data_IF_866584329468
#
_entry.id   IF_866584329468
#
_cell.length_a   1.000
_cell.length_b   1.000
_cell.length_c   1.000
_cell.angle_alpha   90.00
_cell.angle_beta   90.00
_cell.angle_gamma   90.00
#
_symmetry.space_group_name_H-M   'P 1'
#
loop_
_entity.id
_entity.type
_entity.pdbx_description
1 polymer ?
#
# COMPACT_ATOMS: atom_id res chain seq x y z
N UNK A 1 11.51 -14.58 81.27
CA UNK A 1 12.45 -14.25 79.57
C UNK A 1 11.47 -15.05 78.65
N UNK A 2 10.01 -15.11 78.39
CA UNK A 2 9.62 -15.76 77.58
C UNK A 2 10.22 -15.07 75.57
N UNK A 3 11.46 -15.25 75.14
CA UNK A 3 11.65 -14.63 73.82
C UNK A 3 11.42 -15.42 72.83
N UNK A 4 11.03 -16.47 73.15
CA UNK A 4 10.91 -17.82 72.18
C UNK A 4 9.42 -17.65 71.75
N UNK A 5 8.33 -16.99 72.31
CA UNK A 5 6.93 -16.86 71.69
C UNK A 5 6.97 -16.07 70.05
N UNK A 6 7.69 -14.92 70.25
CA UNK A 6 7.55 -14.01 69.09
C UNK A 6 8.07 -14.59 68.19
N UNK A 7 9.39 -15.41 67.81
CA UNK A 7 9.84 -16.18 66.81
C UNK A 7 9.23 -17.29 66.20
N UNK A 8 8.64 -17.66 67.27
CA UNK A 8 7.52 -18.91 66.47
C UNK A 8 6.58 -18.18 65.71
N UNK A 9 6.06 -17.06 66.08
CA UNK A 9 4.28 -16.86 65.54
C UNK A 9 4.96 -16.26 64.37
N UNK A 10 6.61 -15.64 63.80
CA UNK A 10 7.46 -14.94 62.68
C UNK A 10 7.09 -15.92 61.77
N UNK A 11 7.69 -16.73 62.30
CA UNK A 11 7.55 -18.14 61.52
C UNK A 11 6.67 -18.62 60.97
N UNK A 12 5.83 -19.12 61.52
CA UNK A 12 4.13 -19.40 61.30
C UNK A 12 3.76 -18.69 60.02
N UNK A 13 3.90 -17.07 60.20
CA UNK A 13 3.43 -16.40 59.51
C UNK A 13 4.16 -16.32 58.21
N UNK A 14 5.40 -16.44 57.80
CA UNK A 14 6.59 -16.77 56.89
C UNK A 14 6.27 -17.49 55.90
N UNK A 15 6.01 -18.67 56.74
CA UNK A 15 5.45 -19.92 55.88
C UNK A 15 4.07 -20.11 55.31
N UNK A 16 3.02 -19.67 56.19
CA UNK A 16 1.89 -19.13 55.26
C UNK A 16 1.79 -18.45 53.96
N UNK A 17 2.12 -16.74 54.61
CA UNK A 17 3.14 -16.30 53.10
C UNK A 17 3.42 -17.20 51.79
N UNK A 18 4.46 -17.77 52.11
CA UNK A 18 5.46 -18.70 51.37
C UNK A 18 4.31 -19.64 50.64
N UNK A 19 3.55 -20.12 51.15
CA UNK A 19 2.38 -21.05 50.75
C UNK A 19 1.35 -20.19 49.97
N UNK A 20 0.76 -19.54 50.21
CA UNK A 20 0.02 -18.53 49.68
C UNK A 20 0.95 -18.19 47.87
N UNK A 21 2.38 -17.49 48.21
CA UNK A 21 3.03 -16.98 47.06
C UNK A 21 2.92 -18.23 45.86
N UNK A 22 3.32 -19.61 46.73
CA UNK A 22 2.98 -21.21 45.89
C UNK A 22 2.15 -21.27 44.84
N UNK A 23 1.14 -21.29 45.67
CA UNK A 23 -0.43 -20.69 44.94
C UNK A 23 -0.89 -20.20 44.22
N UNK A 24 -0.14 -18.99 44.15
CA UNK A 24 -0.14 -17.75 43.14
C UNK A 24 0.41 -17.97 41.89
N UNK A 25 1.32 -18.52 41.85
CA UNK A 25 2.40 -18.92 40.40
C UNK A 25 1.85 -19.29 39.78
N UNK A 26 1.04 -21.02 39.84
CA UNK A 26 0.47 -21.14 38.83
C UNK A 26 -0.97 -20.72 38.40
N UNK A 27 -1.39 -19.73 39.19
CA UNK A 27 -2.78 -19.25 38.74
C UNK A 27 -2.12 -17.86 37.69
N UNK A 28 -1.03 -17.02 38.26
CA UNK A 28 -0.60 -15.69 37.15
C UNK A 28 0.09 -16.37 35.81
N UNK A 29 0.76 -17.85 35.78
CA UNK A 29 1.06 -18.70 34.83
C UNK A 29 0.05 -18.67 33.62
N UNK A 30 -1.33 -19.56 34.35
CA UNK A 30 -2.04 -19.91 33.31
C UNK A 30 -2.72 -18.80 33.15
N UNK A 31 -3.17 -17.39 33.51
CA UNK A 31 -3.54 -15.89 33.46
C UNK A 31 -2.94 -15.36 32.27
N UNK A 32 -1.22 -15.52 32.41
CA UNK A 32 -1.01 -15.24 31.44
C UNK A 32 -0.68 -15.94 30.03
N UNK A 33 -0.80 -17.64 29.86
CA UNK A 33 -1.29 -17.71 28.69
C UNK A 33 -2.38 -17.92 28.06
N UNK A 34 -3.61 -18.06 28.92
CA UNK A 34 -4.81 -17.38 28.18
C UNK A 34 -4.68 -15.92 27.87
N UNK A 35 -4.57 -15.06 28.31
CA UNK A 35 -3.99 -13.58 27.92
C UNK A 35 -3.84 -13.59 26.23
N UNK A 36 -2.62 -14.49 26.02
CA UNK A 36 -2.07 -14.61 25.06
C UNK A 36 -2.47 -15.17 23.87
N UNK A 37 -3.51 -16.33 24.10
CA UNK A 37 -4.27 -16.63 22.83
C UNK A 37 -5.04 -16.03 22.88
N UNK A 38 -6.30 -15.52 23.75
CA UNK A 38 -7.04 -14.24 23.37
C UNK A 38 -6.65 -13.50 22.75
N UNK A 39 -5.98 -13.00 22.33
CA UNK A 39 -5.56 -11.77 21.41
C UNK A 39 -5.24 -12.54 20.19
N UNK A 40 -4.30 -13.89 20.33
CA UNK A 40 -4.44 -14.06 19.06
C UNK A 40 -5.18 -14.37 17.83
N UNK A 41 -6.44 -14.94 19.12
CA UNK A 41 -7.87 -15.28 18.28
C UNK A 41 -8.32 -14.24 18.01
N UNK A 42 -8.67 -12.93 18.65
CA UNK A 42 -9.26 -11.75 18.17
C UNK A 42 -8.70 -11.08 17.06
N UNK A 43 -6.95 -11.04 16.43
CA UNK A 43 -6.23 -10.85 15.29
C UNK A 43 -6.55 -11.59 14.28
N UNK A 44 -6.65 -13.06 14.51
CA UNK A 44 -7.26 -14.28 13.43
C UNK A 44 -8.82 -13.90 13.24
N UNK A 45 -9.72 -13.65 13.87
CA UNK A 45 -11.62 -13.00 13.50
C UNK A 45 -11.06 -11.51 12.73
N UNK A 46 -10.39 -10.68 13.04
CA UNK A 46 -10.48 -9.47 12.70
C UNK A 46 -10.14 -9.76 10.90
N UNK A 47 -8.93 -10.82 10.99
CA UNK A 47 -8.50 -11.02 9.27
C UNK A 47 -9.33 -11.17 8.43
N UNK A 48 -10.18 -13.27 8.89
CA UNK A 48 -11.19 -13.60 8.45
C UNK A 48 -12.23 -12.75 8.00
N UNK A 49 -12.77 -11.64 8.98
CA UNK A 49 -13.94 -10.50 8.69
C UNK A 49 -12.95 -9.89 7.48
N UNK A 50 -11.88 -9.84 7.26
CA UNK A 50 -11.48 -8.32 6.71
C UNK A 50 -11.22 -9.35 5.15
N UNK A 51 -10.89 -10.10 4.90
CA UNK A 51 -10.67 -11.11 3.61
C UNK A 51 -11.76 -11.35 3.02
N UNK A 52 -12.78 -11.88 3.79
CA UNK A 52 -14.17 -11.71 3.72
C UNK A 52 -14.71 -10.83 2.97
N UNK A 53 -15.09 -10.16 4.10
CA UNK A 53 -15.37 -8.91 3.11
C UNK A 53 -14.17 -7.57 1.70
N UNK A 54 -13.55 -7.86 1.73
CA UNK A 54 -12.58 -7.43 0.72
C UNK A 54 -13.32 -8.63 -0.49
N UNK A 55 -13.29 -9.61 -0.70
CA UNK A 55 -13.45 -10.50 -1.79
C UNK A 55 -15.01 -10.04 -2.00
N UNK A 56 -16.05 -9.95 -1.05
CA UNK A 56 -17.28 -9.81 -1.62
C UNK A 56 -17.54 -8.37 -1.76
N UNK A 57 -16.67 -7.14 -1.60
CA UNK A 57 -16.84 -5.88 -1.80
C UNK A 57 -16.42 -6.17 -3.45
N UNK A 58 -15.15 -6.84 -3.59
CA UNK A 58 -14.89 -6.36 -5.21
C UNK A 58 -15.39 -7.48 -6.00
N UNK A 59 -16.21 -8.22 -5.28
CA UNK A 59 -17.41 -9.13 -6.10
C UNK A 59 -18.53 -8.14 -6.52
N UNK A 60 -19.39 -7.65 -5.67
CA UNK A 60 -20.15 -6.23 -5.88
C UNK A 60 -19.84 -5.38 -6.79
N UNK A 61 -18.27 -4.83 -7.03
CA UNK A 61 -18.27 -3.67 -7.73
C UNK A 61 -18.04 -4.40 -9.01
N UNK A 62 -17.39 -5.93 -9.50
CA UNK A 62 -16.94 -6.45 -10.32
C UNK A 62 -18.58 -6.53 -11.47
N UNK A 63 -19.37 -7.04 -10.14
CA UNK A 63 -20.74 -7.44 -10.83
C UNK A 63 -21.54 -6.01 -11.27
N UNK A 64 -21.16 -4.75 -10.78
CA UNK A 64 -21.66 -3.05 -11.02
C UNK A 64 -21.09 -3.04 -12.35
N UNK A 65 -19.91 -3.41 -12.91
CA UNK A 65 -19.09 -2.87 -14.24
C UNK A 65 -18.38 -1.67 -14.46
N UNK A 66 -17.43 -1.50 -14.98
CA UNK A 66 -16.56 -0.52 -15.04
C UNK A 66 -17.52 0.71 -15.59
N UNK A 67 -17.28 1.99 -15.03
CA UNK A 67 -16.10 2.49 -13.62
C UNK A 67 -16.60 2.44 -12.60
N UNK A 68 -16.68 1.13 -11.99
CA UNK A 68 -17.72 1.23 -10.58
C UNK A 68 -16.52 1.47 -9.82
N UNK A 69 -16.43 1.96 -8.42
CA UNK A 69 -15.52 2.50 -7.20
C UNK A 69 -16.12 2.22 -6.16
N UNK A 70 -15.65 1.39 -4.94
CA UNK A 70 -16.06 1.80 -3.89
C UNK A 70 -14.52 2.13 -2.58
N UNK A 71 -14.85 2.72 -1.38
CA UNK A 71 -13.49 2.88 -0.51
C UNK A 71 -14.12 1.86 0.68
N UNK A 72 -13.23 0.45 0.67
CA UNK A 72 -13.43 0.01 2.02
C UNK A 72 -12.69 0.34 3.39
N UNK A 73 -13.28 1.13 4.64
CA UNK A 73 -12.84 1.20 5.37
C UNK A 73 -12.73 0.14 6.36
N UNK A 74 -11.96 -0.52 6.51
CA UNK A 74 -11.45 -1.94 7.34
C UNK A 74 -9.96 -1.53 8.46
N UNK A 75 -9.90 -2.12 9.55
CA UNK A 75 -8.97 -1.81 10.70
C UNK A 75 -8.08 -3.50 10.05
N UNK A 76 -7.22 -3.03 10.41
CA UNK A 76 -6.02 -3.88 9.86
C UNK A 76 -5.31 -4.34 10.79
N UNK A 77 -5.51 -5.88 11.75
CA UNK A 77 -4.69 -6.10 12.76
C UNK A 77 -3.30 -5.85 12.70
N UNK A 78 -2.40 -5.91 13.76
CA UNK A 78 -0.98 -6.01 13.79
C UNK A 78 -0.54 -7.29 13.17
N UNK A 79 0.76 -7.49 12.69
CA UNK A 79 1.27 -8.65 11.80
C UNK A 79 1.14 -8.68 10.50
N UNK A 80 -0.05 -8.08 9.99
CA UNK A 80 -0.06 -8.48 8.26
C UNK A 80 1.02 -7.70 7.50
N UNK A 81 1.81 -9.28 7.14
CA UNK A 81 2.66 -8.80 6.42
C UNK A 81 2.77 -8.96 4.60
N UNK A 82 2.18 -9.43 4.08
CA UNK A 82 1.46 -9.86 2.78
C UNK A 82 0.31 -10.28 1.84
N UNK A 83 -0.51 -9.16 1.51
CA UNK A 83 -1.94 -9.44 0.66
C UNK A 83 -1.47 -9.66 -0.52
N UNK A 84 -1.95 -10.77 -1.37
CA UNK A 84 -1.54 -10.98 -2.55
C UNK A 84 -3.20 -11.82 -3.26
N UNK A 85 -2.98 -11.72 -4.43
CA UNK A 85 -4.16 -12.29 -5.32
C UNK A 85 -3.45 -13.03 -6.23
N UNK A 86 -3.69 -14.41 -6.13
CA UNK A 86 -3.33 -15.60 -6.81
C UNK A 86 -3.83 -16.57 -7.48
N UNK A 87 -4.06 -16.63 -8.83
CA UNK A 87 -4.95 -17.01 -9.42
C UNK A 87 -4.55 -16.94 -11.06
N UNK A 88 -4.66 -17.67 -11.87
CA UNK A 88 -4.26 -17.66 -13.69
C UNK A 88 -6.08 -17.06 -13.83
N UNK A 89 -5.76 -16.22 -14.99
CA UNK A 89 -6.34 -15.27 -16.39
C UNK A 89 -7.25 -16.11 -16.60
N UNK A 90 -8.51 -16.47 -16.21
CA UNK A 90 -9.28 -16.98 -17.26
C UNK A 90 -9.53 -17.90 -17.45
N UNK A 91 -9.13 -18.46 -15.92
CA UNK A 91 -9.49 -20.20 -14.75
C UNK A 91 -11.39 -19.92 -14.10
N UNK A 92 -11.41 -18.76 -14.18
CA UNK A 92 -12.12 -18.35 -12.73
C UNK A 92 -11.98 -18.96 -11.53
N UNK A 93 -10.96 -19.00 -11.16
CA UNK A 93 -10.55 -19.06 -9.44
C UNK A 93 -9.59 -18.54 -9.37
N UNK A 94 -9.84 -17.03 -8.46
CA UNK A 94 -9.32 -16.25 -7.22
C UNK A 94 -8.84 -16.60 -6.45
N UNK A 95 -7.88 -16.76 -5.63
CA UNK A 95 -7.69 -16.72 -4.78
C UNK A 95 -6.67 -15.32 -3.80
N UNK A 96 -7.52 -14.80 -3.03
CA UNK A 96 -6.49 -13.98 -1.98
C UNK A 96 -6.00 -14.92 -0.83
N UNK A 97 -4.67 -14.88 -0.91
CA UNK A 97 -3.81 -14.77 0.87
C UNK A 97 -3.66 -13.60 1.15
N UNK A 98 -3.63 -13.91 2.62
CA UNK A 98 -3.21 -12.45 3.65
C UNK A 98 -2.09 -13.70 4.05
N UNK A 99 -1.49 -13.52 4.10
CA UNK A 99 -0.20 -13.84 5.51
C UNK A 99 -0.11 -12.56 6.35
N UNK A 100 -0.35 -13.28 7.59
CA UNK A 100 0.27 -12.57 8.89
C UNK A 100 1.21 -13.26 9.67
N UNK A 101 2.16 -12.79 10.79
CA UNK A 101 2.99 -13.17 11.41
C UNK A 101 2.25 -12.98 12.69
N UNK A 102 2.34 -14.39 13.39
CA UNK A 102 1.83 -14.30 14.62
C UNK A 102 2.75 -15.00 16.12
N UNK A 103 3.50 -14.12 16.03
CA UNK A 103 4.62 -14.75 17.06
C UNK A 103 5.80 -15.25 15.97
N UNK A 104 6.77 -16.49 15.77
CA UNK A 104 7.44 -16.76 14.97
C UNK A 104 7.03 -17.74 13.92
N UNK A 105 5.91 -17.92 14.01
CA UNK A 105 5.18 -18.40 12.82
C UNK A 105 4.50 -17.63 12.02
N UNK A 106 4.96 -17.44 10.47
CA UNK A 106 3.78 -16.96 9.51
C UNK A 106 2.65 -17.77 9.19
N UNK A 107 1.30 -17.51 9.13
CA UNK A 107 0.34 -17.92 8.91
C UNK A 107 -0.25 -17.35 7.82
N UNK A 108 -1.18 -18.62 6.81
CA UNK A 108 -1.52 -17.86 5.19
C UNK A 108 -3.14 -18.08 5.92
N UNK A 109 -3.66 -16.66 5.10
CA UNK A 109 -5.45 -16.99 5.28
C UNK A 109 -5.56 -16.87 3.68
N UNK A 110 -6.03 -18.17 3.20
CA UNK A 110 -6.79 -18.10 1.95
C UNK A 110 -8.95 -17.91 1.72
N UNK A 111 -8.92 -17.10 0.93
CA UNK A 111 -10.51 -16.35 0.19
C UNK A 111 -10.67 -16.79 -1.01
N UNK A 112 -11.25 -17.28 -1.21
CA UNK A 112 -11.63 -17.86 -2.82
C UNK A 112 -12.83 -16.76 -3.48
N UNK A 113 -12.18 -16.09 -4.38
CA UNK A 113 -13.02 -15.11 -5.02
C UNK A 113 -13.45 -15.73 -6.82
N UNK A 114 -14.82 -15.14 -7.34
CA UNK A 114 -15.55 -15.72 -8.29
C UNK A 114 -14.87 -14.54 -9.55
N UNK A 115 -14.49 -13.78 -9.29
CA UNK A 115 -13.73 -12.51 -9.80
C UNK A 115 -12.58 -12.53 -10.18
N UNK A 116 -11.95 -12.04 -11.47
CA UNK A 116 -10.29 -11.97 -11.29
C UNK A 116 -10.65 -10.23 -10.77
N UNK A 117 -9.15 -10.55 -9.43
CA UNK A 117 -8.83 -9.16 -8.60
C UNK A 117 -7.49 -8.79 -8.95
N UNK A 118 -6.81 -7.97 -9.17
CA UNK A 118 -5.41 -7.59 -9.30
C UNK A 118 -4.97 -6.35 -8.02
N UNK A 119 -3.78 -6.86 -7.34
CA UNK A 119 -3.42 -5.88 -6.35
C UNK A 119 -2.38 -6.58 -5.57
N UNK A 120 -1.58 -5.60 -4.65
CA UNK A 120 -0.62 -6.47 -3.76
C UNK A 120 -0.64 -5.38 -2.47
N UNK A 121 -0.12 -5.46 -1.52
CA UNK A 121 0.01 -5.13 -0.72
C UNK A 121 0.81 -5.75 0.12
N UNK A 122 2.28 -5.26 0.22
CA UNK A 122 3.63 -5.61 0.96
C UNK A 122 3.74 -4.54 1.83
N UNK A 123 3.71 -5.01 3.38
CA UNK A 123 4.00 -4.09 5.05
C UNK A 123 5.94 -4.53 4.81
N UNK A 124 6.58 -3.92 4.08
CA UNK A 124 7.74 -3.60 4.39
C UNK A 124 8.54 -4.10 5.14
N UNK A 125 9.43 -4.74 5.57
CA UNK A 125 9.56 -5.32 6.81
C UNK A 125 10.61 -3.86 7.54
N UNK A 126 10.60 -2.69 6.69
CA UNK A 126 11.75 -1.68 7.34
C UNK A 126 10.03 -0.17 7.55
N UNK A 127 8.88 -0.70 7.38
CA UNK A 127 7.74 -0.25 7.72
C UNK A 127 6.95 -0.94 8.42
N UNK A 128 6.81 -1.23 9.16
CA UNK A 128 5.64 -2.62 10.26
C UNK A 128 4.64 -1.65 10.60
N UNK A 129 4.91 -0.14 11.19
CA UNK A 129 3.38 0.67 11.09
C UNK A 129 2.68 0.75 10.10
N UNK A 130 3.05 0.64 8.83
CA UNK A 130 1.80 0.49 7.92
C UNK A 130 1.27 -0.72 7.66
N UNK A 131 0.94 -1.31 8.33
CA UNK A 131 0.06 -2.86 8.56
C UNK A 131 -0.92 -2.53 9.27
N UNK A 132 -0.64 -2.02 10.79
CA UNK A 132 -1.54 -1.70 11.15
C UNK A 132 -2.24 -0.41 11.79
N UNK A 133 -3.74 -0.74 11.81
CA UNK A 133 -4.63 0.35 12.16
C UNK A 133 -5.94 0.94 10.63
N UNK A 134 -6.68 1.50 11.05
CA UNK A 134 -7.80 1.21 9.91
C UNK A 134 -7.01 1.70 8.45
N UNK A 135 -7.45 0.94 7.43
CA UNK A 135 -6.91 1.33 6.11
C UNK A 135 -8.26 2.08 5.28
N UNK A 136 -7.89 3.04 4.55
CA UNK A 136 -9.19 2.90 3.29
C UNK A 136 -8.48 2.05 1.97
N UNK A 137 -9.19 1.23 1.59
CA UNK A 137 -9.30 0.43 0.77
C UNK A 137 -9.73 0.75 -0.41
N UNK A 138 -9.36 1.26 -1.79
CA UNK A 138 -10.06 1.96 -2.93
C UNK A 138 -9.86 0.09 -3.92
N UNK A 139 -10.93 0.23 -4.50
CA UNK A 139 -11.66 -0.89 -5.16
C UNK A 139 -12.46 -0.91 -6.05
N UNK A 140 -11.81 -0.81 -7.31
CA UNK A 140 -12.11 -0.13 -8.58
C UNK A 140 -12.31 -1.11 -9.50
N UNK A 141 -13.38 -1.23 -10.56
CA UNK A 141 -13.51 -2.15 -11.72
C UNK A 141 -13.14 -1.32 -12.93
N UNK A 142 -12.33 -1.99 -13.64
CA UNK A 142 -11.73 -1.68 -14.93
C UNK A 142 -12.04 -2.75 -16.05
N UNK A 143 -11.78 -2.31 -16.86
CA UNK A 143 -11.94 -3.36 -18.58
C UNK A 143 -10.59 -3.15 -18.99
N UNK A 144 -9.81 -3.98 -19.21
CA UNK A 144 -8.69 -4.30 -20.55
C UNK A 144 -8.80 -3.43 -21.28
N UNK A 145 -8.29 -2.82 -22.05
CA UNK A 145 -8.09 -2.42 -23.26
C UNK A 145 -8.10 -3.71 -24.20
N UNK A 146 -9.13 -3.79 -25.30
CA UNK A 146 -9.49 -4.69 -26.16
C UNK A 146 -8.20 -5.11 -26.71
N UNK A 147 -7.91 -6.41 -26.39
CA UNK A 147 -6.70 -7.29 -27.26
C UNK A 147 -7.23 -7.43 -28.63
N UNK A 148 -6.12 -7.95 -29.41
CA UNK A 148 -6.14 -8.15 -31.19
C UNK A 148 -7.32 -9.10 -31.39
N UNK A 149 -7.90 -10.07 -30.65
CA UNK A 149 -9.64 -10.64 -30.42
C UNK A 149 -10.02 -10.05 -30.26
N UNK A 150 -10.42 -8.05 -29.96
CA UNK A 150 -11.82 -7.95 -29.78
C UNK A 150 -12.35 -8.15 -28.37
N UNK A 151 -12.11 -8.83 -27.69
CA UNK A 151 -12.36 -9.41 -26.26
C UNK A 151 -11.86 -8.45 -25.07
N UNK A 152 -12.56 -7.58 -24.56
CA UNK A 152 -12.31 -7.10 -23.29
C UNK A 152 -12.44 -8.04 -21.96
N UNK A 153 -11.50 -8.15 -20.77
CA UNK A 153 -12.07 -8.76 -19.97
C UNK A 153 -11.88 -7.87 -18.79
N UNK A 154 -13.19 -7.80 -17.59
CA UNK A 154 -13.39 -6.90 -16.85
C UNK A 154 -12.62 -7.58 -15.57
N UNK A 155 -11.75 -6.85 -14.77
CA UNK A 155 -11.02 -7.15 -13.61
C UNK A 155 -11.29 -6.12 -12.73
N UNK A 156 -11.02 -6.25 -11.29
CA UNK A 156 -11.16 -5.29 -10.17
C UNK A 156 -9.57 -4.96 -9.92
N UNK A 157 -9.09 -3.65 -9.79
CA UNK A 157 -7.82 -3.49 -8.65
C UNK A 157 -8.17 -2.76 -7.55
N UNK A 158 -7.35 -3.39 -7.21
CA UNK A 158 -7.28 -3.32 -4.72
C UNK A 158 -6.30 -2.87 -4.90
N UNK A 159 -6.64 -1.39 -4.64
CA UNK A 159 -5.41 -0.67 -3.80
C UNK A 159 -5.47 -0.08 -2.61
N UNK A 160 -4.18 -0.77 -1.34
CA UNK A 160 -4.45 -0.54 -0.22
C UNK A 160 -4.16 0.59 0.52
N UNK A 161 -4.04 1.38 0.01
CA UNK A 161 -3.90 3.03 0.61
C UNK A 161 -2.12 3.19 0.85
N UNK A 162 -1.48 2.44 0.25
CA UNK A 162 0.15 2.50 0.37
C UNK A 162 1.11 3.20 -0.49
N UNK A 163 0.44 3.46 -1.86
CA UNK A 163 1.04 3.84 -3.01
C UNK A 163 0.22 5.04 -3.20
N UNK A 164 0.00 5.95 -3.42
CA UNK A 164 -0.05 6.26 -5.39
C UNK A 164 0.12 5.48 -6.44
N UNK A 165 -0.16 4.90 -7.38
CA UNK A 165 0.13 3.91 -8.34
C UNK A 165 1.46 4.39 -9.11
N UNK A 166 2.59 3.65 -8.99
CA UNK A 166 3.66 3.91 -9.25
C UNK A 166 3.25 4.23 -10.91
N UNK A 167 4.15 5.92 -11.36
CA UNK A 167 3.92 6.20 -11.98
C UNK A 167 2.34 6.17 -12.87
N UNK A 168 1.82 7.43 -12.64
CA UNK A 168 1.31 8.31 -13.70
C UNK A 168 2.48 8.45 -14.36
N UNK A 169 3.17 8.35 -15.62
CA UNK A 169 4.36 9.40 -16.03
C UNK A 169 3.38 10.32 -16.61
N UNK A 170 3.70 11.67 -15.74
CA UNK A 170 3.08 12.85 -15.96
C UNK A 170 3.99 13.16 -17.26
N UNK A 171 3.48 12.74 -18.64
CA UNK A 171 4.04 13.62 -19.98
C UNK A 171 4.08 14.66 -20.13
N UNK A 172 4.75 15.53 -19.47
CA UNK A 172 4.74 17.44 -20.04
C UNK A 172 5.25 17.57 -21.26
N UNK A 173 4.02 18.05 -22.08
CA UNK A 173 3.99 18.11 -23.55
C UNK A 173 4.42 19.49 -23.28
N UNK A 174 5.49 20.03 -24.08
CA UNK A 174 6.10 21.27 -24.53
C UNK A 174 5.43 22.41 -25.29
N UNK A 175 4.68 23.27 -24.58
CA UNK A 175 3.38 24.04 -25.37
C UNK A 175 3.87 24.39 -26.66
N UNK A 176 5.42 24.31 -27.12
CA UNK A 176 6.06 25.35 -28.28
C UNK A 176 6.51 23.80 -28.84
N UNK A 177 6.48 24.22 -30.07
CA UNK A 177 6.96 23.37 -31.55
C UNK A 177 8.22 24.07 -31.42
N UNK A 178 9.84 23.19 -31.65
CA UNK A 178 11.25 23.59 -30.93
C UNK A 178 11.06 22.92 -32.79
N UNK A 179 12.31 23.64 -33.32
CA UNK A 179 12.83 23.46 -34.27
C UNK A 179 14.11 21.88 -34.14
N UNK A 180 14.24 21.18 -35.08
CA UNK A 180 14.58 20.05 -34.90
C UNK A 180 16.40 20.05 -34.93
N UNK A 181 16.84 21.31 -35.17
CA UNK A 181 18.01 21.31 -35.85
C UNK A 181 18.81 21.26 -34.61
N UNK A 182 18.38 21.45 -33.32
CA UNK A 182 19.13 22.12 -31.73
C UNK A 182 18.95 20.90 -31.09
N UNK A 183 19.95 20.10 -31.16
CA UNK A 183 19.98 18.96 -30.70
C UNK A 183 20.63 18.20 -29.29
N UNK A 184 21.77 19.58 -29.09
CA UNK A 184 22.32 19.85 -27.70
C UNK A 184 21.62 20.07 -26.71
N UNK A 185 20.32 21.21 -27.05
CA UNK A 185 19.20 22.02 -25.97
C UNK A 185 18.61 20.78 -25.14
N UNK A 186 17.90 19.98 -25.42
CA UNK A 186 17.10 19.26 -25.02
C UNK A 186 17.17 18.50 -23.60
N UNK A 187 18.42 18.40 -23.38
CA UNK A 187 18.95 17.85 -22.07
C UNK A 187 19.29 19.15 -21.07
N UNK A 188 19.44 20.28 -21.26
CA UNK A 188 19.27 22.01 -21.05
C UNK A 188 18.36 22.16 -20.68
N UNK A 189 16.76 21.84 -21.38
CA UNK A 189 15.58 22.34 -20.88
C UNK A 189 15.18 21.81 -19.78
N UNK A 190 15.32 20.44 -19.94
CA UNK A 190 14.70 19.96 -18.62
C UNK A 190 15.04 20.19 -17.26
N UNK A 191 16.80 20.00 -17.71
CA UNK A 191 17.28 20.72 -16.04
C UNK A 191 17.61 22.21 -15.96
N UNK A 192 17.10 22.93 -16.77
CA UNK A 192 17.32 24.42 -16.32
C UNK A 192 15.80 24.51 -15.50
N UNK A 193 14.88 23.68 -16.08
CA UNK A 193 13.41 23.95 -15.22
C UNK A 193 13.22 23.30 -13.82
N UNK A 194 14.12 22.17 -13.58
CA UNK A 194 14.16 22.14 -12.11
C UNK A 194 15.30 22.79 -11.10
N UNK A 195 15.41 24.15 -11.78
CA UNK A 195 16.20 25.26 -10.78
C UNK A 195 15.43 26.06 -10.37
N UNK A 196 14.08 26.08 -9.79
CA UNK A 196 13.40 26.67 -9.33
C UNK A 196 13.46 26.63 -7.77
N UNK A 197 13.50 27.37 -7.05
CA UNK A 197 13.73 27.44 -5.55
C UNK A 197 12.75 26.59 -4.51
N UNK A 198 11.52 26.23 -5.19
CA UNK A 198 10.62 25.33 -4.52
C UNK A 198 10.28 24.11 -5.02
N UNK A 199 11.14 23.78 -6.03
CA UNK A 199 11.45 22.07 -6.92
C UNK A 199 12.60 21.91 -6.54
N UNK A 200 13.30 20.94 -5.27
CA UNK A 200 14.55 20.58 -5.53
C UNK A 200 14.40 18.86 -5.94
N UNK A 201 14.16 18.28 -7.25
CA UNK A 201 14.00 16.88 -7.61
C UNK A 201 15.52 16.53 -7.06
N UNK A 202 15.26 15.49 -6.90
CA UNK A 202 16.16 14.58 -5.81
C UNK A 202 17.37 13.66 -7.08
N UNK A 203 16.95 13.75 -8.20
CA UNK A 203 17.27 12.81 -9.76
C UNK A 203 17.50 13.81 -10.43
N UNK A 204 18.13 13.28 -11.78
CA UNK A 204 18.33 13.58 -13.62
C UNK A 204 17.11 13.05 -13.96
N UNK A 205 16.22 14.40 -15.17
CA UNK A 205 15.44 14.22 -15.91
C UNK A 205 16.64 13.73 -17.27
N UNK A 206 15.71 12.92 -18.26
CA UNK A 206 16.60 12.33 -19.20
C UNK A 206 15.04 12.53 -20.43
N UNK A 207 15.44 13.04 -21.35
CA UNK A 207 14.57 12.79 -22.79
C UNK A 207 14.46 11.41 -23.23
N UNK A 208 13.08 11.00 -22.85
CA UNK A 208 13.02 9.60 -23.40
C UNK A 208 12.22 9.20 -24.47
N UNK A 209 12.44 10.05 -25.48
CA UNK A 209 11.95 9.80 -26.93
C UNK A 209 12.53 10.09 -27.98
N UNK A 210 13.34 10.50 -28.04
CA UNK A 210 14.63 10.40 -29.31
C UNK A 210 15.48 9.03 -29.42
N UNK A 211 15.26 8.24 -30.65
CA UNK A 211 16.39 7.85 -31.18
C UNK A 211 16.84 8.43 -31.96
N UNK A 212 18.53 8.76 -31.40
CA UNK A 212 19.97 9.86 -32.02
C UNK A 212 20.11 8.82 -33.33
N UNK A 213 19.39 8.20 -34.13
CA UNK A 213 20.15 7.83 -35.47
C UNK A 213 18.77 7.68 -36.33
N UNK A 214 17.44 8.16 -35.95
CA UNK A 214 16.57 8.35 -37.15
C UNK A 214 16.08 9.78 -37.66
N UNK A 215 16.05 10.01 -38.90
CA UNK A 215 15.36 11.22 -39.43
C UNK A 215 14.26 11.79 -39.03
N UNK A 216 14.22 13.37 -38.57
CA UNK A 216 13.30 13.66 -38.07
C UNK A 216 12.33 14.76 -38.93
N UNK A 217 11.63 14.18 -39.40
CA UNK A 217 10.55 14.55 -40.78
C UNK A 217 9.07 14.24 -40.56
N UNK A 218 8.69 13.91 -39.08
CA UNK A 218 7.43 13.49 -38.42
C UNK A 218 6.79 14.51 -37.69
N UNK A 219 7.13 14.96 -36.30
CA UNK A 219 6.06 14.99 -35.22
C UNK A 219 7.46 16.27 -34.39
N UNK A 220 7.05 16.94 -33.78
CA UNK A 220 7.97 18.37 -33.16
C UNK A 220 7.42 18.14 -31.51
N UNK A 221 6.81 17.05 -30.95
CA UNK A 221 6.86 17.02 -29.46
C UNK A 221 7.68 16.77 -28.87
N UNK A 222 8.32 17.01 -27.94
CA UNK A 222 9.13 16.59 -26.61
C UNK A 222 8.57 16.80 -25.19
N UNK A 223 8.52 15.12 -25.16
CA UNK A 223 8.43 15.43 -23.69
C UNK A 223 9.21 14.82 -22.42
N UNK A 224 9.30 15.45 -21.27
CA UNK A 224 10.71 14.67 -19.98
C UNK A 224 9.45 14.19 -19.49
N UNK A 225 9.87 12.91 -19.32
CA UNK A 225 10.15 11.90 -18.47
C UNK A 225 10.45 11.81 -17.23
N UNK A 226 9.85 11.46 -15.86
CA UNK A 226 10.55 11.44 -14.83
C UNK A 226 10.30 10.01 -14.67
N UNK A 227 11.47 9.62 -14.16
CA UNK A 227 11.62 7.75 -13.84
C UNK A 227 11.14 8.47 -12.36
N UNK A 228 10.24 7.53 -11.69
CA UNK A 228 10.14 7.01 -9.93
C UNK A 228 9.62 8.19 -9.58
N UNK A 229 8.35 8.54 -9.14
CA UNK A 229 7.88 9.03 -7.71
C UNK A 229 7.50 7.90 -6.73
N UNK A 230 8.81 8.30 -5.56
CA UNK A 230 8.33 7.01 -4.21
C UNK A 230 7.80 8.19 -2.82
N UNK A 231 7.75 9.45 -3.45
CA UNK A 231 7.50 10.32 -2.14
C UNK A 231 5.76 10.29 -2.07
N UNK A 232 5.23 10.97 -0.82
CA UNK A 232 3.65 10.63 -0.35
C UNK A 232 2.98 12.03 -1.39
N UNK A 233 1.82 11.67 -1.79
CA UNK A 233 0.70 12.59 -2.59
C UNK A 233 0.53 13.59 -2.34
N UNK A 234 0.94 14.21 -1.16
CA UNK A 234 0.89 15.93 0.16
C UNK A 234 1.30 17.02 -1.18
N UNK A 235 1.37 16.65 -2.41
CA UNK A 235 1.47 17.77 -3.49
C UNK A 235 0.39 18.98 -3.00
N UNK A 236 0.35 19.78 -2.62
CA UNK A 236 -0.84 20.56 -2.39
C UNK A 236 -1.13 21.31 -3.74
N UNK A 237 -2.02 20.99 -3.97
CA UNK A 237 -2.88 20.90 -5.51
C UNK A 237 -2.39 22.98 -5.78
N UNK A 238 -2.18 23.55 -4.74
CA UNK A 238 -1.96 25.25 -5.11
C UNK A 238 -0.47 25.06 -5.22
N UNK A 239 0.52 24.65 -4.36
CA UNK A 239 1.92 24.78 -5.37
C UNK A 239 1.83 24.05 -6.91
N UNK A 240 0.92 23.08 -7.01
CA UNK A 240 0.95 22.68 -8.67
C UNK A 240 0.89 23.85 -9.22
N UNK A 241 -0.72 24.50 -9.62
CA UNK A 241 -0.91 25.75 -9.95
C UNK A 241 -0.13 26.89 -9.89
N UNK A 242 0.42 27.17 -9.24
CA UNK A 242 1.79 28.69 -8.78
C UNK A 242 2.72 28.16 -9.47
N UNK A 243 3.22 26.54 -9.41
CA UNK A 243 4.69 26.01 -10.87
C UNK A 243 4.16 26.39 -12.15
N UNK A 244 2.80 26.08 -12.55
CA UNK A 244 2.10 25.81 -13.97
C UNK A 244 2.03 27.62 -14.35
N UNK A 245 1.66 28.11 -13.29
CA UNK A 245 1.20 29.47 -13.42
C UNK A 245 2.94 30.52 -13.71
N UNK A 246 3.83 30.09 -13.01
CA UNK A 246 5.24 31.01 -12.99
C UNK A 246 5.89 30.39 -14.15
N UNK A 247 5.35 29.57 -14.86
CA UNK A 247 6.43 29.03 -15.86
C UNK A 247 5.67 29.13 -17.42
N UNK A 248 4.24 29.62 -17.32
CA UNK A 248 3.39 29.84 -18.33
C UNK A 248 2.81 28.38 -18.91
N UNK A 249 2.82 27.37 -18.25
CA UNK A 249 2.48 25.89 -19.17
C UNK A 249 1.12 26.02 -18.37
N UNK A 250 0.43 25.15 -19.66
CA UNK A 250 -1.55 24.83 -19.04
C UNK A 250 -0.60 23.86 -18.61
N UNK A 251 -1.24 23.38 -17.25
CA UNK A 251 -1.76 22.08 -16.68
C UNK A 251 -2.84 21.39 -16.72
N UNK A 252 -2.92 20.27 -17.26
CA UNK A 252 -4.29 19.50 -17.49
C UNK A 252 -4.62 19.21 -15.66
N UNK A 253 -5.77 19.06 -15.29
CA UNK A 253 -6.06 18.02 -14.39
C UNK A 253 -5.78 16.82 -14.07
N UNK A 254 -5.24 16.37 -12.73
CA UNK A 254 -4.83 15.37 -13.07
C UNK A 254 -6.15 14.08 -12.70
N UNK A 255 -7.03 13.77 -13.78
CA UNK A 255 -8.08 12.92 -12.88
C UNK A 255 -7.66 11.68 -12.09
N UNK A 256 -8.13 11.94 -10.83
CA UNK A 256 -8.42 10.61 -9.72
C UNK A 256 -7.53 10.65 -8.67
N UNK A 257 -6.95 12.45 -8.31
CA UNK A 257 -6.78 12.43 -6.70
C UNK A 257 -8.02 13.25 -6.07
#
# INVERSE_FOLDING_TARGET
>A
MSAGKKGQAALEYMLVVGVIGIMILPAAYMFFRYSQGSAQQIDAAQLDKLGRELVSTAERVYYQGAPSRTVLEARMPQGVEDIQFIGEWGTGSQMLIIKARSGEVDTEFPYPSLVNINGSFNASMNQPSRGAGIKKISIEAYETPTGANGQSTPFVHVNFGGRCPPSVVHDFDTSGAYDASDGAFFSGCCTNSAGHPKFRPSRTWQGGWFNTTGDFSGNPYASCINADYDGDCDVDEADRQQFCTATGLQCAPIPGC
#
